data_IF_622510446345
#
_entry.id   IF_622510446345
#
_cell.length_a   1.000
_cell.length_b   1.000
_cell.length_c   1.000
_cell.angle_alpha   90.00
_cell.angle_beta   90.00
_cell.angle_gamma   90.00
#
_symmetry.space_group_name_H-M   'P 1'
#
loop_
_entity.id
_entity.type
_entity.pdbx_description
1 polymer ?
#
# COMPACT_ATOMS: atom_id res chain seq x y z
N UNK A 1 -8.69 13.34 -19.50
CA UNK A 1 -7.76 12.88 -18.56
C UNK A 1 -6.78 13.63 -18.05
N UNK A 2 -6.28 14.02 -19.02
CA UNK A 2 -4.90 14.58 -18.46
C UNK A 2 -5.32 15.82 -17.07
N UNK A 3 -5.85 16.41 -17.25
CA UNK A 3 -6.51 17.52 -16.29
C UNK A 3 -7.41 17.49 -15.19
N UNK A 4 -7.93 15.72 -15.04
CA UNK A 4 -8.58 15.22 -13.94
C UNK A 4 -8.06 15.29 -12.51
N UNK A 5 -6.62 15.22 -12.50
CA UNK A 5 -5.92 15.36 -11.38
C UNK A 5 -5.81 16.50 -10.78
N UNK A 6 -5.60 17.71 -12.04
CA UNK A 6 -5.84 19.02 -11.39
C UNK A 6 -7.22 19.67 -11.22
N UNK A 7 -8.19 19.60 -11.30
CA UNK A 7 -9.76 19.34 -11.26
C UNK A 7 -9.24 18.81 -9.39
N UNK A 8 -9.43 17.24 -9.34
CA UNK A 8 -9.31 17.42 -8.06
C UNK A 8 -8.16 18.28 -6.83
N UNK A 9 -7.51 18.21 -7.47
CA UNK A 9 -6.54 19.11 -6.79
C UNK A 9 -6.56 20.43 -6.49
N UNK A 10 -7.33 20.90 -7.29
CA UNK A 10 -7.70 22.50 -7.14
C UNK A 10 -8.99 22.17 -6.13
N UNK A 11 -10.08 21.15 -6.47
CA UNK A 11 -11.23 21.83 -5.60
C UNK A 11 -10.71 21.05 -3.63
N UNK A 12 -9.32 19.82 -3.40
CA UNK A 12 -9.02 19.66 -2.32
C UNK A 12 -8.60 20.90 -1.88
N UNK A 13 -7.57 21.44 -2.42
CA UNK A 13 -7.37 22.91 -2.02
C UNK A 13 -8.37 24.14 -1.46
N UNK A 14 -9.26 23.90 -2.76
CA UNK A 14 -10.61 25.17 -1.98
C UNK A 14 -11.15 24.40 -0.90
N UNK A 15 -11.67 23.61 -0.28
CA UNK A 15 -12.21 22.60 0.58
C UNK A 15 -11.13 22.64 1.97
N UNK A 16 -9.70 22.44 1.58
CA UNK A 16 -8.45 22.84 2.60
C UNK A 16 -8.85 24.33 3.17
N UNK A 17 -8.50 25.18 2.45
CA UNK A 17 -9.16 26.71 2.51
C UNK A 17 -10.23 26.67 3.21
N UNK A 18 -11.62 26.55 3.22
CA UNK A 18 -12.61 26.69 3.78
C UNK A 18 -12.48 25.69 5.04
N UNK A 19 -12.14 24.93 4.95
CA UNK A 19 -12.09 24.24 6.32
C UNK A 19 -11.37 24.78 7.41
N UNK A 20 -9.98 25.52 7.37
CA UNK A 20 -9.29 25.88 7.53
C UNK A 20 -10.13 27.70 8.11
N UNK A 21 -10.51 28.45 7.26
CA UNK A 21 -11.08 29.83 7.62
C UNK A 21 -12.56 29.28 8.52
N UNK A 22 -12.93 28.27 8.52
CA UNK A 22 -14.01 27.81 9.79
C UNK A 22 -13.09 27.26 10.83
N UNK A 23 -12.44 27.63 11.22
CA UNK A 23 -11.54 26.81 12.26
C UNK A 23 -12.03 25.46 12.66
N UNK A 24 -11.92 24.61 11.72
CA UNK A 24 -12.23 23.26 11.46
C UNK A 24 -11.52 22.00 10.77
N UNK A 25 -11.26 20.95 11.58
CA UNK A 25 -10.44 19.79 11.22
C UNK A 25 -11.06 19.60 9.59
N UNK A 26 -9.57 18.77 9.21
CA UNK A 26 -10.28 18.41 7.59
C UNK A 26 -9.44 17.18 7.74
N UNK A 27 -10.24 16.29 6.59
CA UNK A 27 -9.48 15.19 6.35
C UNK A 27 -9.85 14.91 4.41
N UNK A 28 -8.40 14.93 4.40
CA UNK A 28 -8.52 14.50 1.97
C UNK A 28 -7.65 13.30 2.09
N UNK A 29 -9.07 12.72 1.38
CA UNK A 29 -8.08 11.44 0.77
C UNK A 29 -8.19 11.68 -0.87
N UNK A 30 -7.05 12.25 -1.19
CA UNK A 30 -6.93 12.40 -2.66
C UNK A 30 -5.97 11.67 -3.49
N UNK A 31 -7.04 10.72 -4.42
CA UNK A 31 -6.27 9.54 -5.37
C UNK A 31 -5.96 10.38 -6.61
N UNK A 32 -4.42 10.52 -6.69
CA UNK A 32 -4.22 10.63 -7.72
C UNK A 32 -4.43 9.63 -9.31
N UNK A 33 -5.09 10.25 -10.57
CA UNK A 33 -5.39 9.25 -11.10
C UNK A 33 -4.21 8.53 -12.19
N UNK A 34 -2.80 9.01 -12.13
CA UNK A 34 -2.05 8.50 -12.89
C UNK A 34 -0.92 7.68 -11.13
N UNK A 35 -0.10 6.91 -11.71
CA UNK A 35 0.43 6.34 -13.25
C UNK A 35 -0.41 5.32 -14.08
N UNK A 36 -1.52 5.40 -13.65
CA UNK A 36 -2.52 4.03 -14.09
C UNK A 36 -2.49 4.18 -15.73
N UNK A 37 -2.27 2.91 -16.64
CA UNK A 37 -2.83 3.09 -18.08
C UNK A 37 -3.33 3.46 -18.63
N UNK A 38 -4.04 4.31 -19.48
CA UNK A 38 -3.10 4.98 -20.03
C UNK A 38 -2.54 6.28 -19.59
N UNK A 39 -1.29 6.19 -19.50
CA UNK A 39 -0.73 7.88 -18.48
C UNK A 39 -0.98 9.06 -19.89
N UNK A 40 -1.41 10.02 -18.70
CA UNK A 40 -1.59 11.27 -19.87
C UNK A 40 -1.05 12.16 -18.70
N UNK A 41 0.30 12.55 -19.14
CA UNK A 41 0.66 13.25 -18.04
C UNK A 41 0.04 15.21 -19.23
N UNK A 42 0.06 16.27 -17.71
CA UNK A 42 -0.21 17.31 -18.43
C UNK A 42 0.72 18.18 -19.05
N UNK A 43 0.50 19.06 -20.11
CA UNK A 43 1.02 19.55 -21.23
C UNK A 43 2.63 20.12 -20.62
N UNK A 44 2.41 20.94 -19.38
CA UNK A 44 3.44 21.64 -18.86
C UNK A 44 4.37 20.36 -18.32
N UNK A 45 4.15 18.80 -18.45
CA UNK A 45 4.73 17.96 -18.18
C UNK A 45 5.54 16.73 -19.00
N UNK A 46 4.61 16.86 -20.36
CA UNK A 46 5.47 16.01 -21.51
C UNK A 46 6.68 16.26 -21.54
N UNK A 47 7.02 15.66 -22.03
CA UNK A 47 8.74 15.71 -22.33
C UNK A 47 9.45 16.40 -21.46
N UNK A 48 9.27 15.96 -20.06
CA UNK A 48 9.72 16.69 -18.92
C UNK A 48 10.97 15.87 -18.41
N UNK A 49 10.74 14.62 -18.51
CA UNK A 49 11.84 13.55 -18.29
C UNK A 49 12.63 12.65 -19.37
N UNK A 50 13.59 11.86 -19.13
CA UNK A 50 14.62 10.91 -20.41
C UNK A 50 13.91 9.94 -20.10
N UNK A 51 12.72 9.78 -18.83
CA UNK A 51 11.99 8.70 -18.58
C UNK A 51 10.70 8.15 -19.21
N UNK A 52 10.19 8.97 -20.07
CA UNK A 52 8.90 8.95 -20.94
C UNK A 52 7.59 9.19 -19.87
N UNK A 53 6.74 8.83 -21.08
CA UNK A 53 5.68 9.60 -20.19
C UNK A 53 5.37 8.91 -18.40
N UNK A 54 5.81 7.82 -18.25
CA UNK A 54 5.24 7.52 -16.76
C UNK A 54 6.36 7.94 -16.50
N UNK A 55 7.53 8.58 -16.48
CA UNK A 55 8.24 9.49 -15.57
C UNK A 55 7.70 10.88 -15.75
N UNK A 56 7.18 11.18 -16.81
CA UNK A 56 6.82 12.73 -16.59
C UNK A 56 5.50 12.58 -15.90
N UNK A 57 4.54 11.55 -15.94
CA UNK A 57 3.44 11.86 -14.84
C UNK A 57 4.07 11.53 -13.64
N UNK A 58 5.06 10.88 -12.87
CA UNK A 58 5.55 11.05 -11.38
C UNK A 58 6.05 12.16 -11.34
N UNK A 59 6.86 13.25 -12.25
CA UNK A 59 7.16 14.20 -11.95
C UNK A 59 5.92 15.22 -11.56
N UNK A 60 4.68 14.94 -12.44
CA UNK A 60 3.16 15.30 -12.44
C UNK A 60 2.90 15.42 -10.82
N UNK A 61 2.71 13.77 -10.54
CA UNK A 61 2.50 14.03 -9.38
C UNK A 61 3.41 14.37 -7.66
N UNK A 62 4.62 14.44 -8.53
CA UNK A 62 5.52 15.29 -7.34
C UNK A 62 4.91 16.47 -7.19
N UNK A 63 4.43 17.22 -8.70
CA UNK A 63 4.89 18.51 -8.49
C UNK A 63 2.80 19.41 -8.01
N UNK A 64 2.11 18.19 -8.34
CA UNK A 64 0.87 18.39 -7.73
C UNK A 64 0.78 18.27 -5.94
N UNK A 65 1.84 17.08 -5.56
CA UNK A 65 2.15 17.07 -3.78
C UNK A 65 2.96 17.90 -3.04
N UNK A 66 3.82 18.86 -4.11
CA UNK A 66 4.43 19.90 -3.48
C UNK A 66 3.54 21.03 -3.44
N UNK A 67 2.44 21.33 -4.17
CA UNK A 67 1.50 22.65 -3.94
C UNK A 67 0.61 22.23 -2.87
N UNK A 68 0.50 20.42 -2.76
CA UNK A 68 -0.61 20.69 -1.45
C UNK A 68 0.74 20.97 0.04
N UNK A 69 1.44 20.67 0.04
CA UNK A 69 2.76 20.68 1.08
C UNK A 69 2.73 22.46 0.91
N UNK A 70 2.45 23.20 0.15
CA UNK A 70 2.82 24.74 -0.27
C UNK A 70 1.76 25.71 0.27
N UNK A 71 0.60 24.61 0.27
CA UNK A 71 -0.50 25.09 1.19
C UNK A 71 -0.75 24.80 2.30
N UNK A 72 -0.07 23.67 3.18
CA UNK A 72 -0.16 23.66 3.93
C UNK A 72 0.32 24.68 5.12
N UNK A 73 1.93 25.02 4.83
CA UNK A 73 2.34 26.48 5.11
C UNK A 73 2.05 27.78 4.74
N UNK A 74 1.09 28.00 3.46
CA UNK A 74 0.85 29.04 3.18
C UNK A 74 -0.43 29.31 4.48
N UNK A 75 -0.98 28.29 4.90
CA UNK A 75 -2.47 28.43 5.85
C UNK A 75 -2.01 28.12 7.16
N UNK A 76 -0.86 27.69 7.34
CA UNK A 76 -0.19 27.89 8.98
C UNK A 76 -0.15 26.88 9.20
N UNK A 77 -0.49 25.70 8.55
CA UNK A 77 -1.31 24.42 9.50
C UNK A 77 -0.83 23.15 9.23
N UNK A 78 0.40 23.15 8.64
CA UNK A 78 1.70 22.58 8.10
C UNK A 78 2.11 21.31 9.48
N UNK A 79 2.38 22.06 10.19
CA UNK A 79 2.62 21.50 12.53
C UNK A 79 1.54 20.86 13.18
N UNK A 80 0.54 20.74 12.39
CA UNK A 80 -0.69 20.07 13.03
C UNK A 80 -1.48 19.39 11.81
N UNK A 81 -1.09 18.54 10.71
CA UNK A 81 -1.48 18.26 9.60
C UNK A 81 -0.67 16.91 9.83
N UNK A 82 -0.76 16.00 9.41
CA UNK A 82 -0.45 14.39 9.39
C UNK A 82 -0.40 14.33 7.62
N UNK A 83 0.46 14.13 6.76
CA UNK A 83 0.87 14.15 5.42
C UNK A 83 0.90 12.76 5.18
N UNK A 84 0.55 11.42 4.83
CA UNK A 84 0.61 10.52 4.10
C UNK A 84 0.86 10.65 2.44
N UNK A 85 1.41 9.85 1.81
CA UNK A 85 2.02 9.45 0.54
C UNK A 85 2.28 8.07 0.24
N UNK A 86 1.58 7.44 -0.42
CA UNK A 86 1.24 6.28 -0.56
C UNK A 86 0.97 5.10 -2.22
N UNK A 87 0.99 4.73 -2.89
CA UNK A 87 0.68 4.20 -3.63
C UNK A 87 0.15 2.65 -3.52
N UNK A 88 -1.19 2.16 -4.05
CA UNK A 88 -1.81 0.97 -4.01
C UNK A 88 -1.12 -0.35 -4.06
N UNK A 89 -0.15 -0.16 -5.01
CA UNK A 89 0.37 -1.19 -5.82
C UNK A 89 1.90 -1.46 -6.39
N UNK A 90 2.74 -2.38 -6.65
CA UNK A 90 3.73 -1.79 -7.41
C UNK A 90 3.72 -2.06 -8.71
N UNK A 91 4.40 -1.54 -9.86
CA UNK A 91 4.82 -0.77 -11.20
C UNK A 91 3.67 -2.05 -11.76
N UNK A 92 2.94 -1.39 -13.03
CA UNK A 92 2.73 -2.21 -14.22
C UNK A 92 3.83 -2.87 -14.89
N UNK A 93 4.13 -3.65 -15.28
CA UNK A 93 5.11 -4.33 -15.95
C UNK A 93 4.33 -4.72 -17.24
N UNK A 94 3.31 -4.53 -17.17
CA UNK A 94 2.17 -5.50 -18.41
C UNK A 94 2.08 -4.49 -19.50
N UNK A 95 2.04 -2.91 -19.19
CA UNK A 95 1.58 -2.05 -20.34
C UNK A 95 2.70 -1.09 -20.45
N UNK A 96 3.60 -0.64 -19.08
CA UNK A 96 4.61 0.17 -19.41
C UNK A 96 5.99 -0.67 -19.62
N UNK A 97 5.90 -2.22 -19.76
CA UNK A 97 7.48 -2.56 -20.03
C UNK A 97 8.04 -1.70 -20.66
N UNK A 98 7.81 -1.22 -22.08
CA UNK A 98 8.92 -1.03 -22.77
C UNK A 98 9.37 0.15 -22.41
N UNK A 99 8.86 0.92 -21.25
CA UNK A 99 9.82 2.40 -20.55
C UNK A 99 9.95 2.73 -19.46
N UNK A 100 10.15 1.34 -18.85
CA UNK A 100 9.48 1.29 -17.29
C UNK A 100 10.61 0.19 -17.10
N UNK A 101 11.63 -0.24 -17.37
CA UNK A 101 12.38 -1.41 -17.34
C UNK A 101 13.07 -0.68 -15.42
N UNK A 102 13.24 -1.21 -14.80
CA UNK A 102 13.81 -0.96 -13.41
C UNK A 102 12.92 -0.35 -12.40
N UNK A 103 11.69 0.67 -12.53
CA UNK A 103 11.22 1.08 -11.76
C UNK A 103 10.84 0.39 -10.37
N UNK A 104 10.97 -0.82 -9.95
CA UNK A 104 10.89 -1.87 -8.70
C UNK A 104 11.99 -1.96 -8.11
N UNK A 105 13.38 -1.45 -8.77
CA UNK A 105 14.58 -1.74 -8.47
C UNK A 105 14.69 -3.52 -8.68
N UNK A 106 15.21 -4.38 -7.77
CA UNK A 106 15.81 -5.27 -7.94
C UNK A 106 14.66 -6.43 -7.52
N UNK A 107 13.48 -5.97 -7.32
CA UNK A 107 12.07 -6.70 -6.71
C UNK A 107 11.87 -7.49 -8.37
N UNK A 108 11.30 -8.88 -8.08
CA UNK A 108 10.72 -9.67 -9.71
C UNK A 108 9.31 -9.26 -9.02
N UNK A 109 8.85 -9.46 -10.75
CA UNK A 109 7.02 -9.27 -11.25
C UNK A 109 6.51 -7.73 -10.49
N UNK A 110 5.99 -7.56 -10.77
CA UNK A 110 4.68 -6.25 -10.99
C UNK A 110 3.53 -6.48 -10.80
N UNK A 111 2.64 -5.62 -10.65
CA UNK A 111 1.29 -5.48 -10.87
C UNK A 111 0.53 -7.01 -11.27
N UNK A 112 -0.19 -7.45 -10.22
CA UNK A 112 -0.84 -8.85 -10.75
C UNK A 112 -0.01 -9.90 -10.69
N UNK A 113 1.05 -10.07 -9.82
CA UNK A 113 2.33 -11.14 -9.59
C UNK A 113 2.33 -11.28 -8.06
N UNK A 114 2.30 -12.27 -7.36
CA UNK A 114 2.46 -13.00 -6.60
C UNK A 114 4.00 -12.30 -5.75
N UNK A 115 5.02 -11.27 -6.27
CA UNK A 115 6.30 -11.79 -6.53
C UNK A 115 6.31 -10.35 -5.63
N UNK A 116 7.43 -9.53 -4.92
CA UNK A 116 7.65 -8.56 -4.16
C UNK A 116 7.40 -7.16 -4.84
N UNK A 117 8.04 -7.41 -6.00
CA UNK A 117 7.58 -6.25 -7.29
C UNK A 117 6.41 -5.75 -7.65
N UNK A 118 4.71 -6.53 -7.37
CA UNK A 118 4.05 -6.04 -7.19
C UNK A 118 3.30 -5.83 -5.45
N UNK A 119 4.18 -6.09 -4.07
CA UNK A 119 3.37 -5.83 -3.21
C UNK A 119 4.17 -4.90 -2.33
N UNK A 120 5.70 -4.69 -2.43
CA UNK A 120 6.50 -3.04 -2.69
C UNK A 120 6.41 -2.01 -3.22
N UNK A 121 6.16 -1.17 -2.40
CA UNK A 121 5.23 0.49 -3.41
C UNK A 121 6.07 1.52 -2.14
N UNK A 122 6.05 2.33 -2.62
CA UNK A 122 6.23 3.91 -1.79
C UNK A 122 5.54 4.30 -0.71
N UNK A 123 5.80 4.46 0.38
CA UNK A 123 5.01 4.63 1.70
C UNK A 123 6.06 6.04 2.48
N UNK A 124 5.43 7.04 2.33
CA UNK A 124 6.06 8.18 2.99
C UNK A 124 5.00 8.83 4.33
N UNK A 125 5.37 9.44 5.26
CA UNK A 125 4.80 9.98 6.20
C UNK A 125 5.39 11.19 7.05
N UNK A 126 4.67 12.09 7.06
CA UNK A 126 5.13 13.28 7.93
C UNK A 126 4.07 14.03 8.87
N UNK A 127 4.84 14.37 10.02
CA UNK A 127 3.94 15.00 10.79
C UNK A 127 5.71 15.57 11.60
N UNK A 128 5.26 17.44 11.02
CA UNK A 128 7.04 17.46 11.90
C UNK A 128 6.68 17.98 13.21
N UNK A 129 7.77 17.07 14.15
CA UNK A 129 8.05 17.50 15.63
C UNK A 129 7.18 16.17 16.08
N UNK A 130 6.45 15.43 15.33
CA UNK A 130 5.83 14.33 15.78
C UNK A 130 6.63 12.92 15.69
N UNK A 131 6.30 12.40 14.82
CA UNK A 131 6.99 11.30 13.64
C UNK A 131 8.85 11.56 13.53
N UNK A 132 9.06 10.35 13.85
CA UNK A 132 10.51 9.95 13.32
C UNK A 132 10.91 10.62 11.81
N UNK A 133 12.22 11.48 11.68
CA UNK A 133 12.68 11.04 10.25
C UNK A 133 13.51 10.80 9.68
N UNK A 134 13.25 9.17 10.07
CA UNK A 134 14.24 8.29 8.84
C UNK A 134 13.80 7.31 8.05
N UNK A 135 14.25 6.51 7.21
CA UNK A 135 13.79 5.50 6.56
C UNK A 135 13.75 4.39 6.87
N UNK A 136 13.08 3.52 6.87
CA UNK A 136 13.20 1.91 7.51
C UNK A 136 12.72 0.55 6.55
N UNK A 137 13.06 -0.37 6.95
CA UNK A 137 12.88 -1.46 5.61
C UNK A 137 11.39 -2.75 6.65
N UNK A 138 11.42 -1.56 7.57
CA UNK A 138 9.91 -2.57 8.63
C UNK A 138 9.03 -2.55 7.90
N UNK A 139 8.17 -3.70 7.72
CA UNK A 139 7.09 -3.83 7.39
C UNK A 139 5.91 -2.90 7.79
N UNK A 140 4.96 -2.13 6.88
CA UNK A 140 4.04 -1.43 6.98
C UNK A 140 3.27 -1.68 6.05
N UNK A 141 1.88 -2.06 6.39
CA UNK A 141 1.01 -2.38 5.16
C UNK A 141 -0.41 -1.58 5.33
N UNK A 142 -1.11 -1.17 4.05
CA UNK A 142 -1.77 0.14 3.61
C UNK A 142 -3.34 -0.22 4.60
N UNK A 143 -3.50 -1.54 5.21
CA UNK A 143 -4.76 -1.60 6.33
C UNK A 143 -4.10 -1.21 7.69
N UNK A 144 -2.58 -0.64 7.77
CA UNK A 144 -2.18 -0.03 8.95
C UNK A 144 -2.74 1.01 9.39
N UNK A 145 -2.47 1.62 8.23
CA UNK A 145 -3.29 3.12 8.31
C UNK A 145 -4.42 3.57 9.09
N UNK A 146 -5.50 2.97 8.90
CA UNK A 146 -6.64 3.25 9.99
C UNK A 146 -6.54 3.00 11.17
N UNK A 147 -5.91 1.98 11.84
CA UNK A 147 -5.92 2.10 13.45
C UNK A 147 -4.56 3.21 14.04
N UNK A 148 -3.25 3.26 12.84
CA UNK A 148 -2.61 4.06 13.35
C UNK A 148 -2.84 5.54 13.17
N UNK A 149 -3.72 5.95 12.46
CA UNK A 149 -4.27 7.36 12.04
C UNK A 149 -5.20 7.80 13.64
N UNK A 150 -6.10 6.44 13.85
CA UNK A 150 -6.95 6.77 15.08
C UNK A 150 -5.81 6.91 16.24
N UNK A 151 -4.96 6.47 15.99
CA UNK A 151 -4.07 6.34 17.60
C UNK A 151 -3.10 7.57 17.47
N UNK A 152 -3.00 7.99 16.48
CA UNK A 152 -2.16 9.74 16.09
C UNK A 152 -3.12 10.99 16.74
N UNK A 153 -4.39 10.59 15.82
CA UNK A 153 -5.43 11.74 16.32
C UNK A 153 -5.71 11.67 17.82
N UNK A 154 -5.26 10.70 18.77
CA UNK A 154 -6.46 10.59 20.15
C UNK A 154 -7.29 10.15 20.31
N UNK A 155 -8.13 9.59 18.82
CA UNK A 155 -9.55 8.44 18.48
C UNK A 155 -9.46 7.20 18.90
N UNK A 156 -8.45 6.31 19.56
CA UNK A 156 -8.21 5.30 19.40
C UNK A 156 -9.17 4.07 20.15
N UNK A 157 -10.31 4.77 20.85
CA UNK A 157 -11.49 4.05 21.56
C UNK A 157 -12.61 4.19 20.87
N UNK A 158 -12.53 4.64 19.21
CA UNK A 158 -13.22 4.57 18.61
C UNK A 158 -13.61 4.04 17.31
N UNK A 159 -12.23 2.77 17.69
CA UNK A 159 -12.08 1.78 16.81
C UNK A 159 -13.00 0.80 16.78
N UNK A 160 -13.55 -0.13 15.80
CA UNK A 160 -14.81 -1.13 15.88
C UNK A 160 -14.09 -1.95 16.58
N UNK A 161 -14.52 -2.56 17.39
CA UNK A 161 -14.60 -3.44 18.80
C UNK A 161 -15.54 -4.83 18.27
N UNK A 162 -16.89 -4.91 17.50
CA UNK A 162 -17.63 -5.65 16.96
C UNK A 162 -17.23 -6.56 15.59
N UNK A 163 -15.74 -6.37 15.45
CA UNK A 163 -15.28 -6.73 13.95
C UNK A 163 -13.75 -7.12 14.09
N UNK A 164 -12.97 -8.02 13.24
CA UNK A 164 -11.47 -8.11 13.49
C UNK A 164 -11.14 -7.01 12.66
N UNK A 165 -9.75 -6.53 13.29
CA UNK A 165 -9.23 -5.02 12.09
C UNK A 165 -8.04 -5.91 11.81
N UNK A 166 -7.67 -6.32 10.26
CA UNK A 166 -6.39 -6.33 9.57
C UNK A 166 -5.48 -5.68 10.18
N UNK A 167 -5.65 -4.23 9.82
CA UNK A 167 -4.21 -3.47 10.11
C UNK A 167 -4.15 -4.05 12.00
N UNK A 168 -2.73 -2.90 12.33
CA UNK A 168 -2.01 -3.34 13.27
C UNK A 168 -1.54 -1.42 13.64
N UNK A 169 -2.09 -1.09 14.91
CA UNK A 169 -1.31 0.05 15.41
C UNK A 169 0.50 0.35 14.99
N UNK A 170 0.39 1.55 14.34
CA UNK A 170 1.92 1.62 14.17
C UNK A 170 2.69 3.16 14.77
N UNK A 171 1.76 3.78 15.22
CA UNK A 171 1.41 4.94 16.20
C UNK A 171 3.20 5.28 16.94
N UNK A 172 3.57 4.28 17.46
CA UNK A 172 4.78 4.27 18.34
C UNK A 172 6.02 4.04 17.61
N UNK A 173 5.37 3.26 16.23
CA UNK A 173 6.77 2.92 15.37
C UNK A 173 7.03 4.41 14.85
N UNK A 174 6.15 4.84 14.03
CA UNK A 174 6.57 5.96 13.37
C UNK A 174 6.66 7.19 14.68
N UNK A 175 6.42 7.68 15.71
CA UNK A 175 6.70 8.02 16.55
C UNK A 175 8.24 8.25 16.99
N UNK A 176 9.08 6.37 16.89
CA UNK A 176 10.23 6.27 16.58
C UNK A 176 10.53 6.13 18.28
N UNK A 177 9.46 5.65 19.33
CA UNK A 177 9.04 4.85 21.00
C UNK A 177 9.42 3.92 20.68
N UNK A 178 9.43 3.07 19.39
CA UNK A 178 10.33 1.52 19.10
C UNK A 178 10.87 1.38 17.91
N UNK A 179 11.90 0.64 17.56
CA UNK A 179 13.03 0.29 16.76
C UNK A 179 11.77 -0.68 15.32
N UNK A 180 11.23 -1.62 15.84
CA UNK A 180 10.46 -2.15 15.12
C UNK A 180 9.30 -2.06 14.60
N UNK A 181 8.38 -2.85 14.01
CA UNK A 181 7.16 -2.57 13.24
C UNK A 181 6.53 -3.29 14.12
N UNK A 182 4.96 -3.61 14.25
CA UNK A 182 4.11 -4.27 15.21
C UNK A 182 3.58 -5.42 14.48
N UNK A 183 4.01 -4.77 12.91
CA UNK A 183 3.56 -5.95 11.99
C UNK A 183 4.51 -6.95 11.48
N UNK A 184 4.18 -8.13 12.12
CA UNK A 184 5.32 -9.73 11.40
C UNK A 184 5.03 -9.83 10.11
N UNK A 185 3.28 -10.32 9.66
CA UNK A 185 2.96 -11.01 8.39
C UNK A 185 1.58 -9.82 7.71
N UNK A 186 1.59 -10.25 6.43
CA UNK A 186 0.86 -10.46 6.04
C UNK A 186 0.06 -11.29 5.18
N UNK A 187 -1.35 -11.76 4.96
CA UNK A 187 -1.67 -12.95 3.98
C UNK A 187 -1.53 -12.49 2.55
N UNK A 188 -1.61 -13.02 1.62
CA UNK A 188 -1.27 -12.29 0.16
C UNK A 188 -2.33 -13.29 -0.71
N UNK A 189 -3.75 -12.85 -1.23
CA UNK A 189 -4.42 -12.87 -2.32
C UNK A 189 -4.67 -12.90 -3.35
N UNK A 190 -5.06 -13.63 -4.23
CA UNK A 190 -5.18 -13.29 -5.79
C UNK A 190 -6.93 -13.74 -5.77
N UNK A 191 -7.58 -12.55 -6.24
CA UNK A 191 -8.96 -12.19 -5.91
C UNK A 191 -9.37 -12.69 -4.61
N UNK A 192 -10.14 -14.02 -4.61
CA UNK A 192 -10.72 -14.56 -3.30
C UNK A 192 -9.77 -16.07 -2.90
N UNK A 193 -8.87 -16.11 -3.47
CA UNK A 193 -7.94 -17.20 -2.99
C UNK A 193 -6.54 -16.67 -2.33
N UNK A 194 -6.14 -17.76 -1.38
CA UNK A 194 -5.16 -17.37 -0.66
C UNK A 194 -4.12 -18.09 -1.66
N UNK A 195 -3.01 -17.06 -1.82
CA UNK A 195 -1.92 -17.62 -2.49
C UNK A 195 -0.33 -17.65 -1.61
N UNK A 196 -0.63 -16.88 -0.52
CA UNK A 196 0.75 -17.28 0.04
C UNK A 196 0.74 -16.21 1.44
N UNK A 197 1.96 -15.73 1.82
CA UNK A 197 2.39 -14.90 3.32
C UNK A 197 3.39 -14.64 2.89
N UNK A 198 3.40 -13.05 3.87
CA UNK A 198 4.72 -12.61 3.87
C UNK A 198 5.10 -12.69 5.67
N UNK A 199 6.03 -12.98 5.96
CA UNK A 199 6.74 -13.27 7.18
C UNK A 199 7.72 -12.60 7.89
N UNK A 200 8.07 -11.35 8.02
CA UNK A 200 9.60 -10.43 8.21
C UNK A 200 9.88 -10.64 6.97
N UNK A 201 11.24 -11.46 6.89
CA UNK A 201 12.32 -11.55 5.72
C UNK A 201 12.12 -12.97 5.43
N UNK A 202 10.71 -13.20 5.34
CA UNK A 202 10.55 -14.56 4.52
C UNK A 202 8.80 -14.51 3.94
N UNK A 203 9.34 -15.00 2.83
CA UNK A 203 8.10 -15.67 1.98
C UNK A 203 7.47 -16.64 1.48
N UNK A 204 5.78 -17.11 2.11
CA UNK A 204 5.78 -18.35 1.15
C UNK A 204 4.54 -18.25 0.19
N UNK A 205 5.14 -19.24 -0.68
CA UNK A 205 4.05 -19.01 -1.79
C UNK A 205 3.22 -20.28 -1.97
N UNK A 206 1.82 -20.58 -1.81
CA UNK A 206 1.50 -21.96 -2.40
C UNK A 206 1.16 -21.45 -3.36
N UNK A 207 0.63 -20.87 -4.15
CA UNK A 207 -0.20 -20.01 -5.40
C UNK A 207 1.48 -19.37 -6.40
N UNK A 208 1.73 -19.54 -7.62
CA UNK A 208 2.51 -18.60 -8.37
C UNK A 208 1.82 -17.86 -9.61
N UNK A 209 1.62 -16.51 -9.24
CA UNK A 209 0.88 -15.79 -10.82
C UNK A 209 2.29 -14.97 -11.18
N UNK A 210 2.32 -15.24 -12.49
CA UNK A 210 3.40 -14.48 -13.16
C UNK A 210 3.21 -12.64 -13.52
N UNK A 211 2.64 -12.60 -13.92
CA UNK A 211 0.96 -11.10 -14.03
C UNK A 211 0.29 -11.72 -13.70
N UNK A 212 -1.09 -10.45 -14.48
CA UNK A 212 -2.11 -10.59 -15.10
C UNK A 212 -2.92 -11.10 -15.73
N UNK A 213 -2.21 -12.23 -16.57
CA UNK A 213 -2.52 -12.39 -17.84
C UNK A 213 -2.04 -14.30 -17.78
N UNK A 214 -1.17 -14.42 -17.07
CA UNK A 214 -1.05 -15.84 -16.57
C UNK A 214 -1.93 -16.75 -15.68
N UNK A 215 -2.16 -18.04 -15.79
CA UNK A 215 -2.78 -18.91 -15.29
C UNK A 215 -2.54 -19.01 -13.96
N UNK A 216 -3.40 -18.74 -12.92
CA UNK A 216 -2.77 -19.05 -11.28
C UNK A 216 -2.22 -20.33 -11.32
N UNK A 217 -1.51 -20.65 -11.05
CA UNK A 217 -0.71 -21.62 -10.88
C UNK A 217 -0.23 -22.74 -9.49
N UNK A 218 -1.33 -23.16 -8.93
CA UNK A 218 -0.91 -24.36 -7.44
C UNK A 218 0.32 -24.82 -7.55
N UNK A 219 1.27 -24.82 -6.37
CA UNK A 219 2.60 -25.22 -6.06
C UNK A 219 2.00 -26.53 -5.52
N UNK A 220 2.86 -27.93 -5.89
CA UNK A 220 2.93 -29.17 -5.27
C UNK A 220 3.55 -29.08 -3.84
N UNK A 221 4.20 -28.05 -4.28
CA UNK A 221 5.50 -27.59 -2.57
C UNK A 221 5.17 -26.59 -2.58
N UNK A 222 4.80 -25.74 -1.33
CA UNK A 222 5.17 -24.41 -1.16
C UNK A 222 6.49 -23.99 -1.49
N UNK A 223 6.66 -22.80 -2.10
CA UNK A 223 8.12 -21.83 -2.30
C UNK A 223 8.08 -21.05 -0.87
N UNK A 224 9.50 -21.45 -0.27
CA UNK A 224 9.88 -20.44 0.28
C UNK A 224 11.25 -19.63 0.15
N UNK A 225 10.68 -18.04 0.45
CA UNK A 225 12.01 -17.31 0.16
C UNK A 225 12.04 -16.61 1.58
N UNK A 226 14.06 -16.64 1.54
CA UNK A 226 14.38 -15.59 2.21
C UNK A 226 14.64 -14.56 1.60
N UNK A 227 14.11 -13.30 1.55
CA UNK A 227 14.35 -11.87 0.78
C UNK A 227 15.45 -11.30 1.73
N UNK A 228 16.17 -11.23 2.20
CA UNK A 228 17.75 -10.70 2.82
C UNK A 228 18.12 -11.19 1.90
N UNK A 229 18.62 -12.53 1.59
CA UNK A 229 19.46 -13.40 0.59
C UNK A 229 18.94 -13.46 -0.83
N UNK A 230 17.83 -13.48 -1.13
CA UNK A 230 17.20 -13.53 -2.15
C UNK A 230 15.70 -12.43 -2.56
N UNK A 231 16.13 -11.43 -2.37
CA UNK A 231 15.26 -10.25 -2.30
C UNK A 231 14.79 -10.57 -3.97
N UNK A 232 14.86 -10.95 -5.11
CA UNK A 232 14.66 -10.96 -6.24
C UNK A 232 13.92 -12.44 -7.05
N UNK A 233 13.54 -13.13 -5.77
CA UNK A 233 12.78 -14.65 -5.88
C UNK A 233 13.41 -15.37 -6.88
N UNK A 234 14.45 -15.60 -7.40
CA UNK A 234 14.90 -16.84 -8.00
C UNK A 234 14.66 -17.47 -7.88
N UNK A 235 15.33 -18.34 -6.44
CA UNK A 235 15.03 -19.66 -5.78
C UNK A 235 14.85 -19.83 -5.18
N UNK A 236 13.56 -20.93 -4.73
CA UNK A 236 13.21 -20.98 -3.49
C UNK A 236 13.85 -22.25 -2.67
N UNK A 237 14.00 -21.74 -1.23
CA UNK A 237 14.29 -22.81 -0.45
C UNK A 237 13.25 -24.23 -0.15
N UNK A 238 12.94 -24.89 -1.01
CA UNK A 238 11.72 -26.01 -0.94
C UNK A 238 12.64 -27.14 -0.51
N UNK A 239 13.78 -27.18 -0.19
CA UNK A 239 14.55 -28.42 -0.03
C UNK A 239 15.45 -28.48 0.80
N UNK A 240 15.57 -27.16 1.79
CA UNK A 240 16.34 -27.05 2.91
C UNK A 240 15.39 -27.03 3.93
N UNK A 241 15.89 -28.08 5.24
CA UNK A 241 15.12 -28.32 6.30
C UNK A 241 15.40 -26.99 7.16
N UNK A 242 16.12 -26.21 6.82
CA UNK A 242 16.37 -24.85 7.84
C UNK A 242 15.02 -23.66 7.71
N UNK A 243 14.76 -23.57 6.66
CA UNK A 243 12.98 -22.83 6.49
C UNK A 243 12.20 -23.48 6.28
N UNK A 244 11.96 -25.25 6.55
CA UNK A 244 10.38 -25.53 6.82
C UNK A 244 9.78 -24.89 7.71
N UNK A 245 10.40 -25.01 9.08
CA UNK A 245 9.80 -24.24 9.95
C UNK A 245 8.78 -22.61 10.15
N UNK A 246 9.26 -22.27 8.75
CA UNK A 246 8.39 -20.67 8.38
C UNK A 246 6.71 -21.12 7.95
N UNK A 247 7.18 -22.43 7.31
CA UNK A 247 5.62 -23.06 6.94
C UNK A 247 5.10 -23.50 7.87
N UNK A 248 5.45 -24.28 9.02
CA UNK A 248 4.73 -24.99 9.83
C UNK A 248 4.57 -24.45 11.60
N UNK A 249 5.34 -23.44 11.25
CA UNK A 249 5.03 -22.52 12.88
C UNK A 249 4.71 -21.31 12.59
N UNK A 250 4.93 -21.02 11.50
CA UNK A 250 4.48 -19.10 11.08
C UNK A 250 3.64 -19.03 10.13
N UNK A 251 3.30 -19.76 8.89
CA UNK A 251 2.52 -19.46 8.11
C UNK A 251 1.00 -20.41 8.17
N UNK A 252 1.45 -22.06 8.63
CA UNK A 252 0.09 -22.78 9.02
C UNK A 252 -0.88 -22.57 10.85
N UNK A 253 -0.22 -21.57 11.05
CA UNK A 253 -1.05 -21.17 12.50
C UNK A 253 -1.90 -19.50 12.04
N UNK A 254 -1.05 -19.06 11.55
CA UNK A 254 -2.12 -17.59 11.20
C UNK A 254 -2.78 -18.02 9.79
N UNK A 255 -2.80 -18.49 9.07
CA UNK A 255 -3.89 -19.24 7.74
C UNK A 255 -5.13 -19.95 8.66
N UNK A 256 -4.56 -20.30 9.85
CA UNK A 256 -5.55 -21.59 10.55
C UNK A 256 -6.57 -19.68 11.52
N UNK A 257 -5.81 -19.46 12.04
CA UNK A 257 -5.93 -17.80 12.72
C UNK A 257 -7.12 -17.09 11.82
N UNK A 258 -6.61 -17.03 10.80
CA UNK A 258 -7.41 -16.05 9.75
C UNK A 258 -9.30 -17.24 9.31
N UNK A 259 -8.81 -17.81 8.85
CA UNK A 259 -9.71 -18.61 9.11
C UNK A 259 -10.49 -18.89 9.75
N UNK A 260 -10.21 -18.97 11.18
CA UNK A 260 -11.16 -18.90 12.53
C UNK A 260 -11.46 -17.40 12.41
N UNK A 261 -11.27 -16.57 12.42
CA UNK A 261 -12.15 -15.41 12.22
C UNK A 261 -13.27 -15.40 11.50
N UNK A 262 -13.20 -15.90 10.61
CA UNK A 262 -13.98 -15.53 9.20
C UNK A 262 -15.40 -16.32 9.52
N UNK A 263 -15.15 -17.56 11.01
CA UNK A 263 -16.34 -17.96 10.92
C UNK A 263 -17.73 -17.40 11.81
N UNK A 264 -17.09 -16.07 12.42
CA UNK A 264 -18.13 -15.50 13.45
C UNK A 264 -18.50 -14.02 12.40
N UNK A 265 -17.71 -13.87 11.33
CA UNK A 265 -18.07 -12.67 10.43
C UNK A 265 -18.09 -13.28 8.99
N UNK A 266 -19.24 -13.86 8.69
CA UNK A 266 -19.39 -14.71 7.27
C UNK A 266 -20.23 -12.97 6.69
N UNK A 267 -19.16 -12.45 6.10
CA UNK A 267 -19.86 -11.78 4.81
C UNK A 267 -20.32 -12.23 3.85
N UNK A 268 -21.90 -11.93 4.11
CA UNK A 268 -22.95 -12.49 2.98
C UNK A 268 -21.99 -12.60 1.74
N UNK A 269 -21.76 -13.81 0.75
CA UNK A 269 -21.51 -13.94 -0.36
C UNK A 269 -21.84 -12.45 -0.94
N UNK A 270 -21.44 -12.14 -1.67
CA UNK A 270 -21.41 -10.28 -2.49
C UNK A 270 -22.72 -9.72 -2.73
N UNK A 271 -22.72 -8.78 -2.29
CA UNK A 271 -24.41 -7.86 -2.33
C UNK A 271 -24.59 -8.07 -4.25
N UNK A 272 -25.44 -9.01 -4.63
CA UNK A 272 -25.99 -8.86 -6.28
C UNK A 272 -25.00 -7.39 -6.56
N UNK A 273 -24.99 -7.86 -8.08
CA UNK A 273 -24.37 -6.41 -8.51
C UNK A 273 -25.38 -5.76 -8.98
N UNK A 274 -26.70 -5.73 -8.13
CA UNK A 274 -27.99 -4.75 -8.37
C UNK A 274 -27.82 -4.01 -7.34
N UNK A 275 -27.42 -4.52 -5.84
CA UNK A 275 -27.32 -3.58 -4.77
C UNK A 275 -26.98 -2.33 -4.96
N UNK A 276 -28.04 -1.72 -4.48
CA UNK A 276 -28.18 -0.13 -4.53
C UNK A 276 -28.73 0.44 -3.63
N UNK A 277 -27.62 0.48 -2.17
CA UNK A 277 -27.69 1.05 -0.97
C UNK A 277 -28.81 2.24 -0.64
N UNK A 278 -29.67 1.60 -0.03
CA UNK A 278 -31.49 2.74 -0.19
C UNK A 278 -30.33 3.65 0.44
N UNK A 279 -30.62 5.09 0.45
CA UNK A 279 -30.22 5.96 1.30
C UNK A 279 -30.97 6.18 2.23
N UNK A 280 -31.04 5.56 3.46
CA UNK A 280 -31.38 5.81 4.68
C UNK A 280 -31.09 7.03 5.54
#
# INVERSE_FOLDING_TARGET
RKDIDLEFLERSEQWMRAAVAADEPFFVYFNHSQTHFPTAPRDEYLDSSDGGEVADCIQMIDGDFQRLLDLLDELEVRENTIVVFAADNGRDTTFHAANNQNATGNWRGGYFSTYEGNNRTIGLVQWPGHLRTDASDEMFHIVDWYPTLMHLMGNADHLPTDRVLDGVDQSRFLAGDQDESNREHFLMFFDDQLVGMRYRNFKVLTHIVENGFSPIQQLAIPHIYNLTVNPDENTPYNYGHMHSWVLYKEFMPRVGAYMASLEGDAVPKGAPVDFNPKHT
#
